data_IF_325572780922
#
_entry.id   IF_325572780922
#
_cell.length_a   1.000
_cell.length_b   1.000
_cell.length_c   1.000
_cell.angle_alpha   90.00
_cell.angle_beta   90.00
_cell.angle_gamma   90.00
#
_symmetry.space_group_name_H-M   'P 1'
#
loop_
_entity.id
_entity.type
_entity.pdbx_description
1 polymer ?
#
# COMPACT_ATOMS: atom_id res chain seq x y z
N UNK A 1 -17.99 -22.85 -55.74
CA UNK A 1 -16.89 -22.26 -55.24
C UNK A 1 -16.16 -20.90 -55.08
N UNK A 2 -16.48 -20.80 -54.21
CA UNK A 2 -16.11 -19.38 -53.69
C UNK A 2 -15.46 -19.80 -51.99
N UNK A 3 -13.92 -19.90 -52.01
CA UNK A 3 -13.35 -19.63 -50.95
C UNK A 3 -13.03 -18.80 -50.13
N UNK A 4 -13.65 -17.98 -49.72
CA UNK A 4 -13.12 -17.02 -48.37
C UNK A 4 -12.06 -17.71 -47.68
N UNK A 5 -10.74 -17.23 -48.13
CA UNK A 5 -10.04 -17.35 -46.84
C UNK A 5 -9.92 -16.37 -46.30
N UNK A 6 -10.24 -16.52 -44.65
CA UNK A 6 -9.91 -16.08 -43.59
C UNK A 6 -8.79 -15.65 -43.56
N UNK A 7 -7.90 -14.21 -43.66
CA UNK A 7 -7.06 -14.04 -43.36
C UNK A 7 -7.42 -13.17 -41.82
N UNK A 8 -7.18 -14.37 -40.90
CA UNK A 8 -7.20 -14.04 -39.42
C UNK A 8 -5.37 -13.62 -39.44
N UNK A 9 -5.74 -12.18 -39.71
CA UNK A 9 -4.62 -10.93 -38.99
C UNK A 9 -4.22 -11.37 -37.83
N UNK A 10 -3.51 -12.33 -37.19
CA UNK A 10 -3.60 -12.48 -35.51
C UNK A 10 -2.48 -11.42 -35.01
N UNK A 11 -2.80 -10.45 -34.58
CA UNK A 11 -2.26 -9.29 -34.33
C UNK A 11 -1.31 -9.71 -33.39
N UNK A 12 -0.25 -9.80 -33.25
CA UNK A 12 1.02 -9.95 -32.11
C UNK A 12 0.95 -8.72 -31.44
N UNK A 13 0.15 -8.66 -30.10
CA UNK A 13 -0.06 -8.15 -29.34
C UNK A 13 1.57 -8.09 -28.25
N UNK A 14 2.12 -7.39 -28.30
CA UNK A 14 3.03 -6.68 -27.76
C UNK A 14 3.05 -6.78 -25.92
N UNK A 15 3.48 -7.15 -25.70
CA UNK A 15 3.43 -6.83 -23.84
C UNK A 15 4.04 -5.65 -23.92
N UNK A 16 3.05 -4.94 -23.29
CA UNK A 16 3.31 -3.17 -23.23
C UNK A 16 4.49 -2.78 -21.57
N UNK A 17 5.80 -3.40 -22.39
CA UNK A 17 6.47 -3.28 -21.05
C UNK A 17 6.94 -1.75 -20.72
N UNK A 18 6.81 -0.91 -21.18
CA UNK A 18 7.28 0.96 -21.38
C UNK A 18 5.99 1.28 -20.13
N UNK A 19 4.79 0.67 -20.13
CA UNK A 19 3.69 1.21 -19.88
C UNK A 19 3.65 0.35 -18.28
N UNK A 20 4.04 -0.73 -18.70
CA UNK A 20 4.05 -1.41 -17.26
C UNK A 20 5.39 -1.09 -16.00
N UNK A 21 6.53 -0.94 -17.09
CA UNK A 21 7.60 -0.36 -15.94
C UNK A 21 7.40 0.87 -15.45
N UNK A 22 6.42 2.35 -16.12
CA UNK A 22 6.50 2.82 -15.81
C UNK A 22 5.18 3.24 -14.37
N UNK A 23 4.12 2.34 -14.63
CA UNK A 23 3.64 2.34 -13.25
C UNK A 23 3.72 1.51 -12.35
N UNK A 24 4.93 0.83 -12.79
CA UNK A 24 5.26 -0.38 -11.31
C UNK A 24 6.26 0.78 -10.93
N UNK A 25 6.69 1.30 -11.40
CA UNK A 25 7.55 2.51 -11.32
C UNK A 25 7.19 3.60 -10.25
N UNK A 26 6.16 4.22 -10.74
CA UNK A 26 5.44 5.22 -10.33
C UNK A 26 4.87 4.63 -8.67
N UNK A 27 4.03 3.58 -8.81
CA UNK A 27 3.71 2.82 -7.58
C UNK A 27 4.96 2.69 -6.33
N UNK A 28 6.25 1.92 -6.59
CA UNK A 28 7.33 1.39 -5.90
C UNK A 28 7.72 3.07 -5.46
N UNK A 29 7.75 4.32 -6.08
CA UNK A 29 8.17 5.50 -5.65
C UNK A 29 6.97 5.83 -4.64
N UNK A 30 5.92 6.40 -4.93
CA UNK A 30 5.13 6.15 -3.83
C UNK A 30 4.80 5.49 -2.51
N UNK A 31 4.92 3.99 -2.71
CA UNK A 31 5.35 3.40 -1.87
C UNK A 31 6.25 3.61 -0.61
N UNK A 32 7.32 3.79 -1.40
CA UNK A 32 8.79 3.92 -0.47
C UNK A 32 8.85 5.01 0.41
N UNK A 33 8.42 6.42 -0.39
CA UNK A 33 8.19 7.94 -0.40
C UNK A 33 7.20 7.66 1.08
N UNK A 34 6.15 7.05 1.04
CA UNK A 34 5.48 6.82 2.16
C UNK A 34 6.00 6.21 3.22
N UNK A 35 6.78 4.89 3.19
CA UNK A 35 7.30 4.35 4.15
C UNK A 35 8.83 4.46 5.07
N UNK A 36 9.53 5.33 3.91
CA UNK A 36 10.83 5.72 4.33
C UNK A 36 11.17 6.42 5.54
N UNK A 37 9.32 7.22 5.73
CA UNK A 37 9.48 8.07 7.09
C UNK A 37 9.80 7.22 8.61
N UNK A 38 9.70 5.91 8.84
CA UNK A 38 9.78 5.47 9.99
C UNK A 38 11.20 5.59 10.23
N UNK A 39 12.51 5.05 9.46
CA UNK A 39 13.75 4.93 9.80
C UNK A 39 14.04 6.47 9.51
N UNK A 40 13.78 7.49 9.24
CA UNK A 40 14.29 9.18 9.03
C UNK A 40 13.82 9.88 10.25
N UNK A 41 12.96 9.16 10.74
CA UNK A 41 11.95 9.77 12.25
C UNK A 41 13.22 10.87 12.87
N UNK A 42 14.05 9.64 13.20
CA UNK A 42 15.22 10.46 14.07
C UNK A 42 16.23 11.86 13.53
N UNK A 43 16.31 12.09 12.20
CA UNK A 43 16.99 12.70 11.90
C UNK A 43 16.04 13.83 10.88
N UNK A 44 15.01 13.69 11.71
CA UNK A 44 13.94 14.70 10.80
C UNK A 44 13.96 15.29 12.13
N UNK A 45 13.46 14.45 12.91
CA UNK A 45 12.90 15.63 14.43
C UNK A 45 14.44 16.24 14.68
N UNK A 46 15.51 15.51 14.45
CA UNK A 46 16.63 16.30 15.25
C UNK A 46 17.27 17.62 14.10
N UNK A 47 16.71 17.89 13.09
CA UNK A 47 16.79 18.74 11.95
C UNK A 47 15.84 19.48 11.88
N UNK A 48 14.62 19.11 12.09
CA UNK A 48 13.48 20.59 12.96
C UNK A 48 13.73 21.02 14.16
N UNK A 49 14.42 20.28 15.30
CA UNK A 49 14.32 20.47 16.97
C UNK A 49 12.92 20.22 17.11
N UNK A 50 12.38 19.48 16.83
CA UNK A 50 11.38 18.96 17.32
C UNK A 50 10.99 17.36 17.55
N UNK A 51 10.10 17.09 18.23
CA UNK A 51 9.73 15.49 18.52
C UNK A 51 9.40 14.72 17.54
N UNK A 52 9.75 13.54 17.80
CA UNK A 52 9.52 12.40 16.85
C UNK A 52 8.24 12.12 16.70
N UNK A 53 7.26 11.80 17.66
CA UNK A 53 5.76 12.19 17.81
C UNK A 53 5.50 13.23 16.77
N UNK A 54 5.68 14.46 16.59
CA UNK A 54 5.42 15.60 15.82
C UNK A 54 5.56 15.24 14.48
N UNK A 55 6.96 14.91 14.18
CA UNK A 55 7.38 14.45 12.67
C UNK A 55 6.73 12.88 12.36
N UNK A 56 6.03 12.21 13.11
CA UNK A 56 5.22 11.34 13.18
C UNK A 56 3.66 11.56 12.25
N UNK A 57 3.29 12.93 12.15
CA UNK A 57 2.60 13.52 11.82
C UNK A 57 2.40 13.65 10.50
N UNK A 58 3.59 13.52 9.85
CA UNK A 58 3.93 13.93 8.66
C UNK A 58 3.50 12.57 7.48
N UNK A 59 3.33 11.20 8.45
CA UNK A 59 2.78 10.04 8.20
C UNK A 59 1.60 10.56 8.16
N UNK A 60 0.73 10.96 8.82
CA UNK A 60 -0.52 11.25 9.01
C UNK A 60 -1.28 11.81 8.11
N UNK A 61 -0.77 12.72 7.69
CA UNK A 61 -0.56 14.25 6.80
C UNK A 61 -0.58 13.47 5.36
N UNK A 62 0.14 12.89 5.40
CA UNK A 62 0.44 11.77 3.70
C UNK A 62 -0.81 10.85 3.61
N UNK A 63 -1.06 9.99 5.21
CA UNK A 63 -2.89 8.95 4.60
C UNK A 63 -3.77 10.22 4.80
N UNK A 64 -4.08 10.68 5.24
CA UNK A 64 -5.38 11.49 5.12
C UNK A 64 -5.01 12.40 3.78
N UNK A 65 -4.13 12.78 3.02
CA UNK A 65 -4.56 13.27 1.77
C UNK A 65 -4.36 12.06 0.41
N UNK A 66 -4.06 11.46 1.16
CA UNK A 66 -3.84 9.99 0.00
C UNK A 66 -5.81 9.41 0.15
N UNK A 67 -6.32 9.78 1.23
CA UNK A 67 -7.87 9.79 1.24
C UNK A 67 -8.73 10.78 0.69
N UNK A 68 -8.35 12.10 0.80
CA UNK A 68 -8.81 13.25 0.05
C UNK A 68 -8.64 12.85 -1.34
N UNK A 69 -7.39 12.55 -1.92
CA UNK A 69 -6.86 12.95 -3.48
C UNK A 69 -7.64 12.05 -4.15
N UNK A 70 -7.94 10.62 -3.54
CA UNK A 70 -8.68 9.63 -4.68
C UNK A 70 -10.10 10.14 -5.26
N UNK A 71 -11.11 10.89 -4.55
CA UNK A 71 -11.79 11.63 -4.88
C UNK A 71 -12.03 12.43 -5.18
N UNK A 72 -10.93 13.56 -5.16
CA UNK A 72 -10.79 14.80 -5.68
C UNK A 72 -10.22 14.70 -7.26
N UNK A 73 -9.55 13.89 -7.66
CA UNK A 73 -8.51 14.39 -8.63
C UNK A 73 -8.64 12.95 -9.56
N UNK A 74 -9.05 11.54 -9.33
CA UNK A 74 -9.06 10.53 -10.31
C UNK A 74 -10.58 11.15 -10.99
N UNK A 75 -11.72 11.42 -10.88
CA UNK A 75 -12.97 12.20 -11.54
C UNK A 75 -12.31 13.17 -12.67
N UNK A 76 -11.31 13.48 -12.44
CA UNK A 76 -10.49 14.74 -13.38
C UNK A 76 -9.80 13.39 -15.00
N UNK A 77 -9.52 12.53 -14.56
CA UNK A 77 -8.99 11.69 -15.46
C UNK A 77 -10.42 10.88 -16.16
N UNK A 78 -11.41 11.17 -15.59
CA UNK A 78 -12.45 10.40 -16.59
C UNK A 78 -13.26 11.56 -16.68
N UNK A 79 -13.09 12.61 -17.21
CA UNK A 79 -13.32 14.32 -17.68
C UNK A 79 -12.46 14.32 -18.83
N UNK A 80 -11.07 14.49 -18.59
CA UNK A 80 -10.49 14.45 -19.70
C UNK A 80 -9.65 14.06 -20.33
N UNK A 81 -8.84 12.90 -19.37
CA UNK A 81 -7.97 11.65 -20.06
C UNK A 81 -7.83 11.12 -18.85
N UNK A 82 -7.06 9.90 -18.75
CA UNK A 82 -6.61 9.26 -17.54
C UNK A 82 -4.86 9.54 -17.74
N UNK A 83 -4.67 9.40 -18.48
CA UNK A 83 -3.06 10.00 -18.85
C UNK A 83 -2.90 11.38 -18.41
N UNK A 84 -3.87 12.52 -18.73
CA UNK A 84 -3.29 13.71 -17.82
C UNK A 84 -3.37 13.42 -16.81
N UNK A 85 -4.85 12.95 -16.18
CA UNK A 85 -4.64 12.63 -14.43
C UNK A 85 -3.47 11.90 -13.74
N UNK A 86 -3.11 10.64 -14.44
CA UNK A 86 -1.71 10.50 -14.28
C UNK A 86 -0.41 11.51 -14.14
N UNK A 87 -0.35 12.04 -15.14
CA UNK A 87 0.65 12.95 -15.31
C UNK A 87 0.66 14.34 -15.01
N UNK A 88 -0.81 15.04 -14.17
CA UNK A 88 -0.98 15.72 -12.97
C UNK A 88 -0.94 14.95 -11.67
N UNK A 89 -1.11 14.11 -11.47
CA UNK A 89 -0.54 13.04 -10.20
C UNK A 89 0.94 13.10 -10.00
N UNK A 90 1.52 12.83 -10.67
CA UNK A 90 2.86 12.65 -10.82
C UNK A 90 3.26 14.32 -10.75
N UNK A 91 2.97 14.70 -11.45
CA UNK A 91 3.85 16.34 -11.15
C UNK A 91 3.37 16.99 -9.87
N UNK A 92 2.45 17.03 -9.42
CA UNK A 92 2.00 17.07 -7.71
C UNK A 92 2.85 16.25 -6.73
N UNK A 93 3.40 14.76 -7.13
CA UNK A 93 4.30 14.06 -6.65
C UNK A 93 5.66 14.92 -6.12
N UNK A 94 5.65 15.40 -7.47
CA UNK A 94 7.44 15.97 -7.83
C UNK A 94 7.40 16.79 -7.18
N UNK A 95 6.59 17.85 -7.01
CA UNK A 95 6.15 19.29 -6.55
C UNK A 95 6.25 18.43 -4.59
N UNK A 96 5.53 17.91 -4.24
CA UNK A 96 5.20 17.29 -3.35
C UNK A 96 6.85 17.20 -2.35
N UNK A 97 7.44 16.24 -2.96
CA UNK A 97 8.98 15.52 -2.87
C UNK A 97 9.95 16.16 -2.97
N UNK A 98 9.75 17.47 -4.13
CA UNK A 98 10.84 18.62 -3.54
C UNK A 98 10.76 19.28 -2.66
N UNK A 99 9.30 19.81 -2.11
CA UNK A 99 9.77 20.56 -1.49
C UNK A 99 10.00 20.06 0.19
N UNK A 100 9.62 18.62 0.52
CA UNK A 100 10.13 17.79 1.27
C UNK A 100 11.57 17.96 1.38
N UNK A 101 12.07 17.83 0.26
CA UNK A 101 13.64 18.05 0.21
C UNK A 101 14.51 19.55 0.65
N UNK A 102 13.46 20.56 0.18
CA UNK A 102 14.11 21.77 0.35
C UNK A 102 13.60 22.25 1.71
N UNK A 103 12.76 21.42 2.19
CA UNK A 103 11.89 21.96 3.52
C UNK A 103 12.73 22.44 4.49
N UNK A 104 13.03 23.87 5.17
CA UNK A 104 13.81 24.62 5.95
C UNK A 104 13.06 24.31 7.72
N UNK A 105 11.69 23.92 7.67
CA UNK A 105 10.68 24.04 8.52
C UNK A 105 9.72 22.98 8.84
N UNK A 106 9.39 22.88 10.00
CA UNK A 106 8.17 21.62 9.76
C UNK A 106 7.14 22.10 9.05
N UNK A 107 6.88 22.88 8.97
CA UNK A 107 5.30 23.36 7.80
C UNK A 107 5.56 23.33 6.36
N UNK A 108 6.66 23.74 5.51
CA UNK A 108 6.95 22.78 4.51
C UNK A 108 7.03 21.48 4.37
N UNK A 109 7.96 20.87 5.36
CA UNK A 109 7.93 19.15 4.96
C UNK A 109 6.61 19.05 5.38
N UNK A 110 5.39 19.26 6.16
CA UNK A 110 4.40 18.82 6.16
C UNK A 110 3.58 19.24 4.93
N UNK A 111 3.71 20.26 4.21
CA UNK A 111 2.85 21.03 2.61
C UNK A 111 3.48 19.78 1.70
N UNK A 112 4.59 19.58 1.65
CA UNK A 112 5.76 18.67 0.53
C UNK A 112 4.63 17.16 0.90
N UNK A 113 4.56 16.47 1.97
CA UNK A 113 3.87 15.73 2.64
C UNK A 113 2.69 15.37 1.94
N UNK A 114 1.54 16.43 2.59
CA UNK A 114 0.49 16.61 2.01
C UNK A 114 0.03 16.39 0.27
N UNK A 115 0.90 17.38 -0.14
CA UNK A 115 1.20 17.07 -1.52
C UNK A 115 1.73 16.39 -2.26
N UNK A 116 2.00 15.24 -1.44
CA UNK A 116 2.88 14.04 -1.80
C UNK A 116 1.81 12.81 -1.84
N UNK A 117 1.00 13.05 -0.59
CA UNK A 117 -0.04 12.00 -0.10
C UNK A 117 -1.40 12.16 -1.00
N UNK A 118 -1.81 13.69 -1.06
CA UNK A 118 -2.97 13.64 -2.15
C UNK A 118 -2.37 13.29 -3.83
N UNK A 119 -1.28 13.24 -3.83
CA UNK A 119 -0.81 12.39 -5.58
C UNK A 119 -0.55 11.26 -5.65
N UNK A 120 -0.44 11.13 -4.32
CA UNK A 120 -0.58 8.86 -4.14
C UNK A 120 -2.10 8.90 -4.36
N UNK A 121 -2.83 9.53 -3.95
CA UNK A 121 -4.40 9.12 -3.31
C UNK A 121 -4.72 8.96 -5.04
N UNK A 122 -3.99 9.67 -5.97
CA UNK A 122 -4.66 10.17 -7.29
C UNK A 122 -4.08 8.95 -8.30
N UNK A 123 -2.81 8.90 -8.16
CA UNK A 123 -1.92 8.19 -9.21
C UNK A 123 -2.33 6.25 -9.11
N UNK A 124 -2.31 5.98 -7.65
CA UNK A 124 -2.73 4.50 -7.53
C UNK A 124 -3.43 3.99 -8.36
N UNK A 125 -4.47 4.56 -7.80
CA UNK A 125 -6.18 3.96 -8.47
C UNK A 125 -6.39 3.89 -10.00
N UNK A 126 -5.63 5.67 -10.49
CA UNK A 126 -5.68 5.97 -12.20
C UNK A 126 -4.70 4.60 -12.80
N UNK A 127 -3.31 4.48 -12.27
CA UNK A 127 -2.77 3.69 -12.84
C UNK A 127 -3.04 2.06 -12.74
N UNK A 128 -4.24 1.60 -11.78
CA UNK A 128 -4.67 0.17 -12.34
C UNK A 128 -6.05 1.00 -13.04
N UNK A 129 -6.55 1.93 -13.20
CA UNK A 129 -8.12 1.89 -14.47
C UNK A 129 -7.35 2.21 -15.60
N UNK A 130 -6.19 2.71 -15.54
CA UNK A 130 -5.52 2.84 -17.37
C UNK A 130 -4.80 1.15 -17.71
N UNK A 131 -4.35 0.05 -16.72
CA UNK A 131 -4.00 -1.35 -17.16
C UNK A 131 -5.32 -1.76 -17.61
N UNK A 132 -6.33 -1.62 -16.87
CA UNK A 132 -7.78 -1.68 -17.46
C UNK A 132 -8.24 -1.63 -19.19
N UNK A 133 -7.62 -0.27 -19.26
CA UNK A 133 -7.94 0.49 -20.91
C UNK A 133 -7.02 0.43 -21.68
N UNK A 134 -6.03 -0.19 -21.41
CA UNK A 134 -4.76 0.04 -22.40
C UNK A 134 -4.26 -1.26 -22.43
N UNK A 135 -3.77 -2.01 -21.47
CA UNK A 135 -3.44 -3.23 -21.91
C UNK A 135 -4.43 -4.31 -22.49
N UNK A 136 -3.85 -5.14 -23.24
CA UNK A 136 -4.58 -6.11 -23.98
C UNK A 136 -4.97 -7.12 -22.78
N UNK A 137 -6.19 -7.89 -22.58
CA UNK A 137 -6.68 -8.88 -21.93
C UNK A 137 -5.52 -9.70 -21.16
N UNK A 138 -4.96 -10.38 -22.33
CA UNK A 138 -3.69 -11.73 -22.07
C UNK A 138 -2.83 -11.12 -21.07
N UNK A 139 -2.65 -9.74 -21.02
CA UNK A 139 -1.43 -9.58 -20.19
C UNK A 139 -2.20 -8.28 -19.01
N UNK A 140 -3.24 -8.42 -19.02
CA UNK A 140 -3.74 -7.48 -17.62
C UNK A 140 -3.17 -8.08 -16.33
N UNK A 141 -3.33 -9.45 -16.35
CA UNK A 141 -3.16 -10.02 -15.09
C UNK A 141 -1.74 -9.91 -14.24
N UNK A 142 -0.62 -9.83 -15.53
CA UNK A 142 0.51 -9.91 -15.37
C UNK A 142 0.83 -8.10 -15.28
N UNK A 143 0.54 -7.35 -15.85
CA UNK A 143 0.73 -5.78 -15.50
C UNK A 143 0.75 -5.69 -14.01
N UNK A 144 -0.82 -6.06 -14.19
CA UNK A 144 -1.48 -5.72 -12.46
C UNK A 144 -0.83 -6.49 -11.26
N UNK A 145 -0.55 -7.82 -11.86
CA UNK A 145 0.66 -8.26 -10.35
C UNK A 145 1.84 -7.23 -10.30
N UNK A 146 2.54 -6.83 -11.67
CA UNK A 146 3.82 -6.01 -11.38
C UNK A 146 3.56 -4.91 -10.22
N UNK A 147 2.66 -4.15 -10.38
CA UNK A 147 1.95 -3.47 -10.29
C UNK A 147 1.77 -3.07 -8.67
N UNK A 148 0.88 -4.22 -8.40
CA UNK A 148 0.58 -4.74 -6.65
C UNK A 148 2.15 -5.17 -6.11
N UNK A 149 2.88 -5.86 -6.71
CA UNK A 149 4.37 -6.34 -6.33
C UNK A 149 5.08 -4.96 -5.72
N UNK A 150 5.16 -3.96 -6.78
CA UNK A 150 5.82 -2.87 -5.92
C UNK A 150 5.55 -2.38 -4.54
N UNK A 151 4.84 -2.76 -4.04
CA UNK A 151 4.59 -2.19 -2.41
C UNK A 151 5.31 -3.10 -1.90
N UNK A 152 5.85 -4.46 -2.13
CA UNK A 152 6.84 -5.23 -1.40
C UNK A 152 7.79 -4.94 -1.75
N UNK A 153 8.21 -4.44 -3.26
CA UNK A 153 9.28 -4.14 -3.83
C UNK A 153 10.17 -2.77 -2.76
N UNK A 154 9.21 -1.85 -2.59
CA UNK A 154 9.10 -0.73 -1.73
C UNK A 154 9.80 -1.04 -0.60
N UNK A 155 9.26 -1.80 -0.02
CA UNK A 155 9.98 -2.81 1.62
C UNK A 155 11.34 -3.22 1.50
N UNK A 156 11.10 -4.05 0.08
CA UNK A 156 12.79 -4.68 0.20
C UNK A 156 13.52 -3.62 -0.59
N UNK A 157 13.38 -2.53 -1.29
CA UNK A 157 14.64 -1.86 -1.89
C UNK A 157 14.27 -0.46 -1.77
N UNK A 158 13.20 -0.03 -1.30
CA UNK A 158 12.87 1.46 -1.54
C UNK A 158 13.19 1.94 -0.10
N UNK A 159 12.79 1.45 0.58
CA UNK A 159 12.91 1.85 2.29
C UNK A 159 14.61 1.54 2.77
N UNK A 160 14.78 0.61 2.41
CA UNK A 160 16.50 0.31 2.77
C UNK A 160 17.27 1.27 2.07
N UNK A 161 17.31 1.51 0.58
CA UNK A 161 17.79 2.36 -0.14
C UNK A 161 17.61 3.91 0.27
N UNK A 162 16.48 4.46 0.77
CA UNK A 162 16.12 5.87 1.22
C UNK A 162 17.15 5.60 2.47
N UNK A 163 16.49 4.79 3.17
CA UNK A 163 17.25 5.03 4.76
C UNK A 163 18.54 4.70 4.80
N UNK A 164 19.25 3.92 3.54
CA UNK A 164 20.58 3.86 3.37
C UNK A 164 21.08 4.99 3.21
N UNK A 165 20.97 5.88 1.89
CA UNK A 165 21.05 7.71 1.42
C UNK A 165 21.08 8.48 2.72
N UNK A 166 20.01 8.27 3.17
CA UNK A 166 19.41 9.25 4.14
C UNK A 166 20.47 8.90 5.44
N UNK A 167 21.55 7.87 6.14
CA UNK A 167 21.99 7.93 7.31
C UNK A 167 23.75 8.16 6.05
N UNK A 168 24.47 7.87 4.66
CA UNK A 168 25.35 7.77 4.23
C UNK A 168 25.65 9.68 4.24
N UNK A 169 24.53 10.05 3.04
CA UNK A 169 24.23 11.32 2.80
C UNK A 169 23.82 12.56 4.09
N UNK A 170 22.33 12.61 3.43
CA UNK A 170 21.59 13.41 4.60
C UNK A 170 20.30 13.02 4.10
N UNK A 171 18.85 13.00 4.49
CA UNK A 171 17.93 12.20 4.68
C UNK A 171 17.30 13.35 3.39
N UNK A 172 17.80 14.73 3.26
CA UNK A 172 16.76 15.77 2.14
C UNK A 172 17.62 14.65 0.21
N UNK A 173 18.29 13.97 0.41
CA UNK A 173 18.89 13.37 -0.50
C UNK A 173 18.10 12.05 -0.94
N UNK A 174 17.42 11.78 -0.02
CA UNK A 174 16.30 9.90 0.12
C UNK A 174 15.34 11.03 -0.99
N UNK A 175 14.73 12.29 -0.31
CA UNK A 175 13.63 13.47 -1.45
C UNK A 175 13.92 13.25 -2.53
N UNK A 176 15.06 13.56 -2.91
CA UNK A 176 15.97 13.97 -4.05
C UNK A 176 15.56 13.09 -5.04
N UNK A 177 15.75 11.74 -4.49
CA UNK A 177 15.93 10.72 -5.51
C UNK A 177 14.78 10.01 -5.60
N UNK A 178 13.43 10.20 -4.74
CA UNK A 178 12.61 10.27 -5.14
C UNK A 178 11.74 10.99 -6.20
N UNK A 179 12.07 12.06 -6.00
CA UNK A 179 11.71 13.30 -7.06
C UNK A 179 12.16 12.93 -8.31
N UNK A 180 13.66 12.25 -8.48
CA UNK A 180 13.98 11.63 -9.96
C UNK A 180 13.88 10.54 -10.37
N UNK A 181 13.10 9.93 -9.58
CA UNK A 181 12.42 8.81 -10.07
C UNK A 181 10.57 9.04 -10.44
N UNK A 182 10.05 10.12 -10.11
CA UNK A 182 8.97 10.37 -10.55
C UNK A 182 9.12 11.47 -11.35
N UNK A 183 10.34 11.93 -12.14
CA UNK A 183 10.49 12.72 -13.03
C UNK A 183 10.79 11.46 -13.94
N UNK A 184 12.01 10.55 -13.94
CA UNK A 184 11.89 9.16 -14.80
C UNK A 184 10.09 8.33 -15.29
N UNK A 185 9.14 7.98 -14.55
CA UNK A 185 8.04 8.03 -14.51
C UNK A 185 7.57 8.81 -15.15
N UNK A 186 7.52 10.47 -15.30
CA UNK A 186 6.61 11.09 -16.30
C UNK A 186 7.43 11.17 -17.89
N UNK A 187 8.81 11.05 -17.75
CA UNK A 187 9.48 10.93 -19.53
C UNK A 187 8.56 9.01 -19.71
N UNK A 188 8.55 8.28 -18.98
CA UNK A 188 8.61 7.22 -19.22
C UNK A 188 7.04 6.92 -20.17
N UNK A 189 6.05 7.38 -19.37
CA UNK A 189 4.96 7.89 -19.79
C UNK A 189 4.40 8.87 -21.12
N UNK A 190 5.30 10.07 -20.97
CA UNK A 190 5.76 10.84 -22.17
C UNK A 190 5.83 9.81 -23.44
N UNK A 191 6.75 8.92 -23.10
CA UNK A 191 7.74 8.51 -24.11
C UNK A 191 6.38 7.27 -24.81
N UNK A 192 5.57 6.24 -24.07
CA UNK A 192 4.44 6.03 -24.15
C UNK A 192 3.45 6.61 -24.99
N UNK A 193 2.96 8.04 -24.62
CA UNK A 193 1.82 8.26 -25.00
C UNK A 193 2.25 8.54 -26.30
N UNK A 194 3.34 8.87 -26.90
CA UNK A 194 3.87 9.32 -28.42
C UNK A 194 4.12 8.38 -28.75
N UNK A 195 4.18 7.19 -28.73
CA UNK A 195 3.99 5.44 -29.36
C UNK A 195 2.05 5.37 -29.39
N UNK A 196 1.91 5.51 -28.89
CA UNK A 196 0.52 5.21 -28.93
C UNK A 196 -0.60 5.96 -29.88
N UNK A 197 -0.02 7.44 -30.28
CA UNK A 197 -0.10 8.04 -30.69
C UNK A 197 -0.46 8.38 -32.38
N UNK A 198 1.11 7.63 -32.64
CA UNK A 198 0.78 6.72 -33.58
C UNK A 198 -0.20 5.30 -34.24
N UNK A 199 -0.67 5.11 -33.47
CA UNK A 199 -1.80 3.74 -33.52
C UNK A 199 -2.90 4.07 -33.01
N UNK A 200 -3.28 4.97 -33.45
CA UNK A 200 -4.63 5.70 -32.91
C UNK A 200 -6.20 4.79 -34.15
N UNK A 201 -6.42 3.13 -33.20
CA UNK A 201 -7.92 2.53 -33.44
C UNK A 201 -8.37 1.71 -32.60
N UNK A 202 -8.98 1.98 -31.48
CA UNK A 202 -9.13 0.89 -30.56
C UNK A 202 -10.67 1.78 -29.96
N UNK A 203 -11.93 1.69 -29.91
CA UNK A 203 -12.90 1.82 -29.07
C UNK A 203 -12.87 1.87 -28.17
N UNK A 204 -13.36 2.86 -27.55
CA UNK A 204 -13.92 2.81 -25.94
C UNK A 204 -15.13 1.90 -25.71
N UNK A 205 -14.64 0.42 -25.18
CA UNK A 205 -15.10 0.05 -23.79
C UNK A 205 -16.26 0.82 -22.95
N UNK A 206 -17.51 1.26 -23.33
CA UNK A 206 -17.79 1.83 -21.56
C UNK A 206 -18.17 0.89 -20.92
N UNK A 207 -17.25 0.61 -19.63
CA UNK A 207 -17.66 0.34 -18.59
C UNK A 207 -18.97 0.79 -17.91
N UNK A 208 -20.02 0.03 -17.97
CA UNK A 208 -21.00 0.37 -17.08
C UNK A 208 -20.40 0.90 -16.14
N UNK A 209 -20.71 1.56 -15.52
CA UNK A 209 -20.93 1.92 -14.08
C UNK A 209 -21.68 0.96 -12.85
N UNK A 210 -21.09 0.07 -12.25
CA UNK A 210 -21.97 -0.95 -11.61
C UNK A 210 -23.36 0.17 -10.59
N UNK A 211 -24.29 -0.49 -11.18
CA UNK A 211 -25.41 0.53 -10.93
C UNK A 211 -25.74 0.28 -9.02
N UNK A 212 -25.88 0.87 -8.25
CA UNK A 212 -26.48 0.83 -6.61
C UNK A 212 -25.81 2.61 -5.86
N UNK A 213 -26.02 2.49 -4.61
CA UNK A 213 -25.25 3.44 -4.24
C UNK A 213 -23.97 2.93 -2.73
N UNK A 214 -23.48 4.14 -3.03
CA UNK A 214 -22.27 3.50 -1.60
C UNK A 214 -23.08 2.67 -0.45
N UNK A 215 -24.12 3.51 -0.07
CA UNK A 215 -25.38 3.02 1.63
C UNK A 215 -25.61 1.72 1.15
N UNK A 216 -26.01 0.49 -0.11
CA UNK A 216 -25.90 -0.52 -0.42
C UNK A 216 -24.98 -1.05 -0.21
N UNK A 217 -24.27 -0.86 -0.44
CA UNK A 217 -22.84 -1.53 -0.09
C UNK A 217 -22.36 -1.95 1.00
N UNK A 218 -22.71 -0.88 1.82
CA UNK A 218 -22.57 -1.38 3.56
C UNK A 218 -23.59 -1.82 4.44
N UNK A 219 -24.52 -1.95 3.20
CA UNK A 219 -25.77 -2.67 3.59
C UNK A 219 -25.75 -4.79 3.60
N UNK A 220 -24.45 -4.83 2.75
CA UNK A 220 -24.07 -6.53 2.84
C UNK A 220 -23.73 -6.13 4.01
N UNK A 221 -24.10 -7.35 4.74
CA UNK A 221 -23.71 -7.31 6.12
C UNK A 221 -22.24 -8.49 6.62
N UNK A 222 -21.72 -8.42 5.49
CA UNK A 222 -20.57 -9.04 5.88
C UNK A 222 -19.51 -7.61 5.68
N UNK A 223 -19.56 -7.09 4.78
CA UNK A 223 -18.73 -5.57 4.14
C UNK A 223 -18.54 -5.05 5.77
N UNK A 224 -19.25 -4.33 6.55
CA UNK A 224 -19.03 -3.48 7.34
C UNK A 224 -18.40 -4.10 8.59
N UNK A 225 -17.78 -5.23 8.68
CA UNK A 225 -17.15 -6.62 9.91
C UNK A 225 -16.35 -6.79 9.30
N UNK A 226 -15.78 -6.69 7.62
CA UNK A 226 -14.29 -7.17 7.34
C UNK A 226 -13.41 -6.09 7.53
N UNK A 227 -14.60 -4.45 6.74
CA UNK A 227 -13.72 -3.13 6.81
C UNK A 227 -13.34 -2.89 8.22
N UNK A 228 -14.18 -3.41 9.05
CA UNK A 228 -13.61 -3.17 10.92
C UNK A 228 -12.49 -3.59 10.85
N UNK A 229 -12.48 -4.99 10.48
CA UNK A 229 -10.99 -5.61 10.99
C UNK A 229 -9.71 -5.68 10.05
N UNK A 230 -10.30 -4.84 9.17
CA UNK A 230 -9.62 -3.55 7.91
C UNK A 230 -8.42 -2.75 8.89
N UNK A 231 -9.62 -1.77 9.66
CA UNK A 231 -9.19 -0.81 9.94
C UNK A 231 -8.57 -1.29 11.18
N UNK A 232 -8.80 -2.38 12.15
CA UNK A 232 -8.19 -2.23 13.63
C UNK A 232 -6.77 -3.29 13.01
N UNK A 233 -6.19 -4.18 11.86
CA UNK A 233 -5.25 -4.75 11.45
C UNK A 233 -4.45 -3.57 10.81
N UNK A 234 -4.85 -2.63 10.02
CA UNK A 234 -3.99 -1.36 9.62
C UNK A 234 -3.63 -0.53 10.76
N UNK A 235 -4.65 0.04 11.86
CA UNK A 235 -4.17 0.88 13.42
C UNK A 235 -3.00 -0.13 13.63
N UNK A 236 -2.95 -0.90 13.52
CA UNK A 236 -2.17 -1.88 14.59
C UNK A 236 -0.46 -1.99 14.33
N UNK A 237 -0.74 -2.57 12.45
CA UNK A 237 0.57 -2.27 11.43
C UNK A 237 1.13 -0.72 11.65
N UNK A 238 0.37 0.36 11.08
CA UNK A 238 0.62 1.47 10.89
C UNK A 238 1.46 2.23 12.55
N UNK A 239 0.88 2.36 13.38
CA UNK A 239 1.17 2.49 14.80
C UNK A 239 2.49 2.01 15.17
N UNK A 240 2.51 0.30 14.78
CA UNK A 240 3.77 -0.44 15.41
C UNK A 240 5.39 0.00 14.54
N UNK A 241 4.81 -0.24 13.35
CA UNK A 241 5.92 0.26 11.47
C UNK A 241 6.29 1.67 11.79
N UNK A 242 5.35 2.85 12.10
CA UNK A 242 5.82 3.92 11.89
C UNK A 242 7.12 4.68 13.05
N UNK A 243 7.37 4.04 14.33
CA UNK A 243 7.81 3.53 15.11
C UNK A 243 8.97 2.90 15.39
N UNK A 244 8.90 1.54 14.30
CA UNK A 244 10.14 1.07 14.34
C UNK A 244 11.38 1.22 14.04
N UNK A 245 11.32 2.03 12.93
CA UNK A 245 12.58 3.07 12.39
C UNK A 245 13.42 3.82 13.88
N UNK A 246 12.89 4.45 14.20
CA UNK A 246 13.42 5.20 15.51
C UNK A 246 14.15 4.05 16.67
N UNK A 247 12.79 3.06 17.07
CA UNK A 247 12.86 2.47 18.02
C UNK A 247 14.51 1.32 17.90
N UNK A 248 14.79 1.16 16.19
CA UNK A 248 15.52 0.14 15.86
C UNK A 248 17.43 1.05 16.15
N UNK A 249 17.03 2.17 15.89
CA UNK A 249 17.94 2.54 16.10
C UNK A 249 18.37 3.52 17.39
N UNK A 250 17.38 3.31 18.45
CA UNK A 250 17.42 3.61 19.85
C UNK A 250 17.94 2.05 20.40
N UNK A 251 17.97 0.78 19.86
CA UNK A 251 18.73 -0.12 20.26
C UNK A 251 20.30 -0.83 20.01
N UNK A 252 20.29 -0.58 18.29
CA UNK A 252 21.50 -1.11 17.62
C UNK A 252 22.35 0.82 17.20
N UNK A 253 23.35 0.05 17.50
CA UNK A 253 24.22 1.07 16.75
C UNK A 253 24.50 0.89 14.89
N UNK A 254 24.15 1.85 14.32
CA UNK A 254 23.71 1.87 12.91
C UNK A 254 23.05 2.72 12.27
N UNK A 255 22.22 3.55 13.24
CA UNK A 255 21.78 4.69 12.60
C UNK A 255 20.37 4.28 11.51
N UNK A 256 20.10 4.98 10.61
CA UNK A 256 19.24 4.77 9.65
C UNK A 256 19.20 3.25 8.71
N UNK A 257 20.84 3.04 8.45
CA UNK A 257 21.05 2.25 7.27
C UNK A 257 21.13 0.91 8.11
N UNK A 258 20.70 0.83 9.55
CA UNK A 258 21.03 -0.88 10.01
C UNK A 258 19.51 -0.67 10.08
N UNK A 259 18.29 0.62 10.70
CA UNK A 259 17.28 0.52 11.07
C UNK A 259 16.57 -0.08 9.10
N UNK A 260 16.83 0.41 8.30
CA UNK A 260 16.50 0.05 6.53
C UNK A 260 16.63 -1.35 6.38
N UNK A 261 18.06 -2.26 7.12
CA UNK A 261 17.71 -3.15 6.98
C UNK A 261 17.26 -4.02 7.24
N UNK A 262 16.39 -3.84 8.75
CA UNK A 262 15.86 -4.57 9.53
C UNK A 262 14.19 -4.31 8.83
N UNK A 263 13.89 -3.25 8.70
CA UNK A 263 12.27 -3.38 7.59
C UNK A 263 13.04 -3.95 6.43
N UNK A 264 14.07 -4.18 5.81
CA UNK A 264 13.90 -5.29 4.18
C UNK A 264 13.73 -6.34 4.94
N UNK A 265 14.45 -7.34 6.11
CA UNK A 265 13.54 -8.08 6.36
C UNK A 265 11.98 -8.62 6.62
N UNK A 266 11.81 -7.55 7.11
CA UNK A 266 10.07 -7.45 7.23
C UNK A 266 9.43 -7.33 5.72
N UNK A 267 10.12 -6.57 4.60
CA UNK A 267 9.70 -7.00 3.21
C UNK A 267 9.75 -7.99 3.08
N UNK A 268 11.06 -8.87 3.02
CA UNK A 268 10.87 -10.11 2.30
C UNK A 268 9.74 -10.93 2.72
N UNK A 269 9.53 -10.95 4.08
CA UNK A 269 8.50 -11.85 4.43
C UNK A 269 6.93 -10.88 3.85
N UNK A 270 6.92 -10.03 3.80
CA UNK A 270 6.10 -9.45 2.98
C UNK A 270 5.98 -9.66 1.74
N UNK A 271 6.74 -9.75 1.04
CA UNK A 271 6.97 -10.23 -0.22
C UNK A 271 6.38 -11.64 -0.67
N UNK A 272 6.22 -12.71 0.16
CA UNK A 272 5.92 -13.94 0.00
C UNK A 272 4.60 -14.06 0.16
N UNK A 273 3.63 -13.41 -0.27
CA UNK A 273 2.37 -13.31 -0.30
C UNK A 273 1.19 -14.70 -1.33
N UNK A 274 2.69 -14.83 -2.36
CA UNK A 274 2.25 -15.76 -3.60
C UNK A 274 2.35 -17.02 -3.05
N UNK A 275 3.10 -17.15 -1.53
CA UNK A 275 3.21 -18.61 -0.94
C UNK A 275 2.06 -18.70 -0.08
N UNK A 276 2.25 -17.78 0.67
CA UNK A 276 0.87 -17.52 1.87
C UNK A 276 -0.46 -17.84 1.36
N UNK A 277 -0.54 -17.23 -0.13
CA UNK A 277 -2.13 -17.56 -0.64
C UNK A 277 -2.36 -18.65 -0.96
N UNK A 278 -1.21 -19.66 -1.38
CA UNK A 278 -1.33 -20.80 -1.72
C UNK A 278 -1.30 -22.16 -0.70
N UNK A 279 -1.17 -20.97 0.84
CA UNK A 279 -1.77 -22.29 1.77
C UNK A 279 -2.83 -21.78 2.34
N UNK A 280 -3.36 -20.25 2.29
CA UNK A 280 -4.52 -20.33 2.51
C UNK A 280 -5.74 -20.71 1.67
N UNK A 281 -5.41 -21.13 0.44
CA UNK A 281 -5.99 -22.15 -0.32
C UNK A 281 -6.72 -23.39 0.05
N UNK A 282 -5.70 -24.24 0.61
CA UNK A 282 -5.50 -25.10 1.13
C UNK A 282 -6.03 -25.23 2.85
N UNK A 283 -5.88 -24.65 3.54
CA UNK A 283 -6.39 -24.34 4.86
C UNK A 283 -7.77 -23.81 4.84
N UNK A 284 -8.18 -22.65 3.96
CA UNK A 284 -9.50 -21.94 4.07
C UNK A 284 -9.00 -20.69 4.50
N UNK A 285 -9.86 -19.32 3.70
CA UNK A 285 -9.54 -18.28 4.03
C UNK A 285 -9.82 -17.46 5.07
N UNK A 286 -10.52 -17.93 5.67
CA UNK A 286 -11.59 -17.34 6.71
C UNK A 286 -10.39 -17.99 8.05
N UNK A 287 -10.14 -19.35 8.12
CA UNK A 287 -9.19 -20.10 8.97
C UNK A 287 -7.69 -19.19 9.13
N UNK A 288 -6.87 -18.84 7.72
CA UNK A 288 -5.61 -18.50 7.44
C UNK A 288 -5.99 -16.60 8.21
N UNK A 289 -7.37 -16.28 8.13
CA UNK A 289 -7.06 -15.17 8.61
C UNK A 289 -6.69 -15.08 9.66
N UNK A 290 -7.53 -15.96 10.94
CA UNK A 290 -7.60 -16.24 12.17
C UNK A 290 -6.51 -16.70 12.35
N UNK A 291 -5.70 -17.63 12.40
CA UNK A 291 -4.26 -17.53 12.10
C UNK A 291 -3.30 -16.65 12.23
N UNK A 292 -3.38 -15.84 10.83
CA UNK A 292 -2.79 -14.76 10.38
C UNK A 292 -3.06 -13.00 12.07
N UNK A 293 -3.88 -13.15 12.19
CA UNK A 293 -4.34 -11.81 12.98
C UNK A 293 -3.99 -12.02 14.44
N UNK A 294 -3.86 -13.57 14.83
CA UNK A 294 -3.78 -14.28 15.94
C UNK A 294 -2.27 -13.97 16.45
N UNK A 295 -1.17 -14.20 14.90
CA UNK A 295 -0.10 -14.78 15.46
C UNK A 295 0.37 -12.95 14.93
N UNK A 296 -0.15 -11.76 14.08
CA UNK A 296 0.26 -10.73 14.81
C UNK A 296 -0.10 -10.14 15.79
N UNK A 297 -1.14 -10.34 16.51
CA UNK A 297 -1.24 -9.65 18.03
C UNK A 297 0.01 -10.39 19.02
N UNK A 298 0.31 -11.64 18.46
CA UNK A 298 1.14 -11.57 19.89
C UNK A 298 2.58 -11.04 19.32
N UNK A 299 2.74 -10.94 17.98
CA UNK A 299 4.08 -10.60 17.51
C UNK A 299 4.23 -8.92 18.39
N UNK A 300 2.94 -8.52 17.67
CA UNK A 300 2.79 -6.88 18.22
C UNK A 300 3.65 -6.40 19.85
N UNK A 301 2.91 -7.44 20.28
CA UNK A 301 3.05 -7.56 21.92
C UNK A 301 4.40 -7.71 22.11
N UNK A 302 4.98 -8.81 21.23
CA UNK A 302 6.70 -9.17 21.81
C UNK A 302 7.60 -8.96 21.23
N UNK A 303 7.31 -7.66 20.27
CA UNK A 303 8.25 -7.45 19.31
C UNK A 303 9.56 -6.46 19.87
N UNK A 304 8.50 -5.63 20.49
CA UNK A 304 9.69 -5.11 21.80
C UNK A 304 10.72 -5.15 22.56
N UNK A 305 10.48 -6.63 22.66
CA UNK A 305 11.23 -7.09 23.61
C UNK A 305 12.52 -8.21 22.83
N UNK A 306 12.35 -8.57 21.19
CA UNK A 306 13.20 -9.09 20.41
C UNK A 306 14.75 -8.88 19.96
N UNK A 307 14.55 -7.52 20.07
CA UNK A 307 16.11 -6.76 20.21
C UNK A 307 17.14 -7.90 21.13
N UNK A 308 16.38 -8.33 22.40
CA UNK A 308 17.40 -9.45 23.29
C UNK A 308 18.30 -10.42 22.56
N UNK A 309 17.77 -11.02 21.91
CA UNK A 309 18.43 -11.66 20.83
C UNK A 309 18.02 -11.16 19.03
N UNK A 310 19.55 -11.15 18.44
CA UNK A 310 19.35 -10.41 16.95
C UNK A 310 18.61 -11.68 16.01
N UNK A 311 18.63 -13.11 16.72
CA UNK A 311 17.78 -13.79 15.81
C UNK A 311 16.14 -13.52 16.11
N UNK A 312 15.76 -13.93 17.53
CA UNK A 312 14.70 -13.31 17.40
C UNK A 312 13.86 -12.54 17.04
N UNK A 313 14.84 -11.10 16.97
CA UNK A 313 14.02 -10.07 16.19
C UNK A 313 13.97 -10.18 14.37
N UNK A 314 14.97 -11.16 13.86
CA UNK A 314 14.82 -11.41 12.49
C UNK A 314 13.81 -12.37 12.56
N UNK A 315 13.92 -13.37 13.22
CA UNK A 315 12.54 -13.85 12.86
C UNK A 315 11.20 -13.43 13.15
N UNK A 316 10.91 -12.34 13.92
CA UNK A 316 9.81 -12.03 14.37
C UNK A 316 9.31 -10.88 13.25
N UNK A 317 10.29 -9.99 12.45
CA UNK A 317 10.00 -9.07 11.37
C UNK A 317 9.86 -10.07 10.13
N UNK A 318 10.42 -11.59 9.99
CA UNK A 318 10.18 -11.82 9.10
C UNK A 318 8.29 -12.24 9.25
N UNK A 319 8.22 -12.81 10.14
CA UNK A 319 7.04 -13.78 10.30
C UNK A 319 5.83 -12.41 10.42
N UNK A 320 6.42 -11.17 11.38
CA UNK A 320 5.37 -10.20 11.07
C UNK A 320 5.00 -9.62 9.41
N UNK A 321 6.20 -9.64 8.97
CA UNK A 321 6.02 -9.34 7.31
C UNK A 321 4.96 -10.68 6.30
N UNK A 322 5.42 -11.53 6.39
CA UNK A 322 4.68 -12.56 5.94
C UNK A 322 3.28 -12.78 6.51
N UNK A 323 2.74 -12.55 7.98
CA UNK A 323 1.75 -12.11 8.01
C UNK A 323 0.59 -11.44 7.49
N UNK A 324 1.24 -10.13 7.98
CA UNK A 324 0.76 -9.01 7.30
C UNK A 324 0.52 -8.97 6.07
N UNK A 325 1.25 -9.64 5.10
CA UNK A 325 1.24 -10.06 3.67
C UNK A 325 -0.18 -10.79 3.73
N UNK A 326 -0.10 -11.93 4.01
CA UNK A 326 -1.89 -12.86 4.18
C UNK A 326 -2.90 -12.25 4.11
N UNK A 327 -3.05 -11.31 5.47
CA UNK A 327 -3.63 -11.04 6.16
C UNK A 327 -4.57 -9.71 4.75
N UNK A 328 -3.61 -8.99 4.43
CA UNK A 328 -4.00 -8.05 3.18
C UNK A 328 -4.77 -8.69 2.34
N UNK A 329 -3.79 -9.56 1.72
CA UNK A 329 -4.42 -10.41 0.74
C UNK A 329 -5.83 -11.09 0.99
N UNK A 330 -6.06 -11.63 1.82
CA UNK A 330 -7.00 -12.18 2.36
C UNK A 330 -8.17 -10.94 2.33
N UNK A 331 -8.27 -9.90 3.51
CA UNK A 331 -9.00 -9.08 3.73
C UNK A 331 -9.49 -8.45 2.43
N UNK A 332 -8.75 -8.38 1.67
CA UNK A 332 -9.23 -7.64 0.08
C UNK A 332 -9.82 -8.49 -0.73
N UNK A 333 -9.38 -10.10 -1.06
CA UNK A 333 -10.30 -11.15 -1.45
C UNK A 333 -11.56 -11.49 -0.70
N UNK A 334 -11.98 -11.38 0.36
CA UNK A 334 -12.74 -11.60 1.28
C UNK A 334 -13.45 -10.32 0.28
N UNK A 335 -13.60 -8.89 0.67
CA UNK A 335 -14.03 -8.35 0.88
C UNK A 335 -14.77 -7.78 -0.75
N UNK A 336 -13.79 -8.32 -1.55
CA UNK A 336 -14.36 -8.20 -2.96
C UNK A 336 -14.81 -9.20 -3.58
N UNK A 337 -15.20 -10.75 -3.03
CA UNK A 337 -15.95 -11.55 -2.78
C UNK A 337 -17.50 -11.32 -1.98
N UNK A 338 -17.67 -10.77 -0.79
CA UNK A 338 -18.79 -9.98 -0.75
C UNK A 338 -20.07 -9.82 -1.36
N UNK A 339 -19.66 -9.28 -2.49
CA UNK A 339 -20.90 -8.48 -3.71
C UNK A 339 -20.39 -8.27 -5.08
N UNK A 340 -20.83 -9.02 -5.70
CA UNK A 340 -20.41 -8.96 -7.41
C UNK A 340 -20.53 -7.19 -7.34
N UNK A 341 -22.36 -7.47 -7.10
CA UNK A 341 -22.77 -5.82 -7.97
C UNK A 341 -22.26 -5.01 -7.73
N UNK A 342 -21.46 -4.91 -6.26
CA UNK A 342 -20.71 -3.75 -5.28
C UNK A 342 -19.43 -3.54 -5.00
N UNK A 343 -18.77 -4.23 -5.95
CA UNK A 343 -17.36 -4.64 -5.70
C UNK A 343 -16.69 -3.56 -5.83
N UNK A 344 -16.64 -2.80 -6.86
CA UNK A 344 -15.64 -1.32 -6.75
C UNK A 344 -15.67 -0.44 -5.62
N UNK A 345 -17.33 -0.27 -4.87
CA UNK A 345 -17.44 0.51 -3.87
C UNK A 345 -17.39 0.02 -2.42
N UNK A 346 -17.10 -1.55 -3.02
CA UNK A 346 -16.69 -2.38 -0.93
C UNK A 346 -15.31 -2.17 -1.38
N UNK A 347 -14.44 -2.27 -2.50
CA UNK A 347 -13.10 -1.92 -2.34
C UNK A 347 -12.85 -0.22 -1.69
N UNK A 348 -13.40 0.59 -2.25
CA UNK A 348 -13.32 2.32 -2.11
C UNK A 348 -13.56 2.01 -0.54
N UNK A 349 -14.43 1.64 0.30
CA UNK A 349 -14.46 0.75 1.62
C UNK A 349 -12.92 0.86 2.21
N UNK A 350 -12.32 -0.63 1.70
CA UNK A 350 -11.49 -1.05 1.94
C UNK A 350 -10.54 0.05 1.96
N UNK A 351 -10.62 0.67 1.02
CA UNK A 351 -9.17 1.60 0.88
C UNK A 351 -9.09 3.30 1.37
N UNK A 352 -10.77 3.50 1.89
CA UNK A 352 -10.43 4.60 2.85
C UNK A 352 -10.11 4.14 4.36
N UNK A 353 -10.87 2.80 4.98
CA UNK A 353 -10.42 2.57 6.12
C UNK A 353 -9.06 1.90 6.44
N UNK A 354 -8.57 1.35 5.38
CA UNK A 354 -7.51 1.50 5.17
C UNK A 354 -6.50 3.17 5.58
N UNK A 355 -6.67 3.89 4.38
CA UNK A 355 -5.94 4.97 4.44
C UNK A 355 -6.22 6.16 6.22
N UNK A 356 -7.67 5.69 6.39
CA UNK A 356 -7.59 6.48 7.73
C UNK A 356 -6.78 5.55 9.11
N UNK A 357 -6.74 4.17 8.67
CA UNK A 357 -5.77 3.52 9.96
C UNK A 357 -4.46 4.10 9.42
N UNK A 358 -3.58 4.57 8.42
CA UNK A 358 -2.43 4.67 8.53
C UNK A 358 -2.33 6.57 9.25
N UNK A 359 -3.81 7.36 9.15
CA UNK A 359 -3.49 8.00 9.53
C UNK A 359 -3.82 8.45 10.96
N UNK A 360 -4.72 7.83 11.70
CA UNK A 360 -4.94 7.72 13.18
C UNK A 360 -4.02 6.57 13.71
N UNK A 361 -3.12 5.59 13.15
CA UNK A 361 -2.33 4.50 13.62
C UNK A 361 -0.67 5.49 14.34
N UNK A 362 -0.24 6.37 12.90
CA UNK A 362 0.68 6.91 13.59
C UNK A 362 0.53 8.45 14.29
N UNK A 363 -0.59 8.45 14.05
CA UNK A 363 -0.93 9.92 15.08
C UNK A 363 -1.27 10.18 16.54
N UNK A 364 -1.74 8.81 16.95
CA UNK A 364 -2.18 8.15 18.01
C UNK A 364 -1.09 7.41 18.88
N UNK A 365 -0.16 6.61 18.32
CA UNK A 365 0.77 5.79 18.87
C UNK A 365 2.04 7.08 19.19
N UNK A 366 2.50 8.26 18.27
CA UNK A 366 3.22 9.46 18.26
C UNK A 366 3.17 9.76 20.19
N UNK A 367 2.34 10.43 20.76
CA UNK A 367 2.17 10.46 21.94
C UNK A 367 2.48 9.56 22.87
N UNK A 368 1.95 8.13 22.81
CA UNK A 368 1.97 7.05 23.15
C UNK A 368 3.91 6.98 23.43
N UNK A 369 4.41 6.55 22.15
CA UNK A 369 6.25 6.42 22.07
C UNK A 369 6.94 7.14 22.75
N UNK A 370 6.29 8.85 22.79
CA UNK A 370 7.39 9.29 24.15
C UNK A 370 6.99 9.18 24.84
N UNK A 371 6.03 9.48 25.56
CA UNK A 371 5.28 9.16 27.17
C UNK A 371 5.94 7.76 27.94
N UNK A 372 5.62 6.96 27.10
CA UNK A 372 6.03 5.17 27.59
C UNK A 372 6.43 4.16 26.59
N UNK A 373 7.28 5.00 25.19
CA UNK A 373 8.16 4.25 24.79
C UNK A 373 7.38 3.43 23.86
N UNK A 374 8.52 2.52 23.29
CA UNK A 374 7.57 1.61 22.16
C UNK A 374 7.23 0.36 22.84
N UNK A 375 7.13 -0.27 23.44
CA UNK A 375 6.92 -1.66 24.44
C UNK A 375 5.03 -0.88 24.19
N UNK A 376 4.82 0.12 25.03
CA UNK A 376 3.38 0.72 25.52
C UNK A 376 2.73 0.74 23.94
N UNK A 377 3.22 1.21 23.00
CA UNK A 377 2.84 1.04 21.50
C UNK A 377 2.72 -0.79 20.86
N UNK A 378 3.57 -1.61 21.11
CA UNK A 378 3.47 -2.62 21.03
C UNK A 378 2.21 -3.29 21.74
N UNK A 379 1.88 -2.77 22.94
CA UNK A 379 1.15 -3.52 23.29
C UNK A 379 -0.37 -2.64 23.19
N UNK A 380 -0.64 -1.98 22.85
CA UNK A 380 -1.69 -0.74 22.33
C UNK A 380 -2.31 -1.48 20.71
N UNK A 381 -1.38 -1.25 20.46
CA UNK A 381 -1.38 -2.12 18.53
C UNK A 381 -1.86 -3.24 18.68
N UNK A 382 -1.33 -4.46 19.97
CA UNK A 382 -1.93 -5.78 20.22
C UNK A 382 -3.11 -5.99 20.58
N UNK A 383 -3.63 -4.98 21.28
CA UNK A 383 -4.91 -5.05 21.39
C UNK A 383 -5.99 -4.69 20.83
N UNK A 384 -5.48 -3.57 19.38
CA UNK A 384 -6.40 -2.88 18.55
C UNK A 384 -6.14 -4.54 17.82
N UNK A 385 -5.31 -5.26 17.26
CA UNK A 385 -5.11 -6.23 16.38
C UNK A 385 -6.29 -7.29 16.95
N UNK A 386 -5.84 -7.79 18.38
CA UNK A 386 -7.18 -8.58 19.11
C UNK A 386 -8.17 -8.03 19.12
N UNK A 387 -8.65 -7.38 18.86
CA UNK A 387 -10.29 -6.52 18.76
C UNK A 387 -10.14 -7.37 17.43
N UNK A 388 -10.01 -7.14 16.00
CA UNK A 388 -10.31 -7.39 14.95
C UNK A 388 -9.75 -8.95 14.65
N UNK A 389 -9.29 -9.49 15.43
CA UNK A 389 -9.26 -10.84 15.73
C UNK A 389 -10.59 -11.70 16.17
N UNK A 390 -10.69 -11.07 17.40
CA UNK A 390 -11.79 -11.44 17.56
C UNK A 390 -13.44 -11.01 16.88
N UNK A 391 -13.07 -10.04 16.73
CA UNK A 391 -14.08 -9.62 15.48
C UNK A 391 -14.27 -11.15 14.13
N UNK A 392 -13.24 -11.22 13.58
CA UNK A 392 -12.91 -12.51 12.69
C UNK A 392 -13.33 -13.76 12.84
N UNK A 393 -13.18 -14.09 14.62
CA UNK A 393 -13.71 -15.11 15.00
C UNK A 393 -15.35 -15.20 14.75
N UNK A 394 -15.79 -13.94 15.31
CA UNK A 394 -17.42 -13.93 14.94
C UNK A 394 -17.58 -14.32 13.68
N UNK A 395 -16.95 -13.34 12.91
CA UNK A 395 -17.42 -13.48 11.56
C UNK A 395 -16.73 -15.06 11.18
N UNK A 396 -16.31 -15.76 10.91
CA UNK A 396 -15.94 -16.95 11.13
C UNK A 396 -17.57 -18.56 11.86
N UNK A 397 -17.72 -17.92 12.83
CA UNK A 397 -18.82 -18.82 13.44
C UNK A 397 -20.16 -18.23 12.59
N UNK A 398 -20.36 -17.01 11.97
CA UNK A 398 -22.01 -16.41 11.46
C UNK A 398 -21.92 -16.53 10.43
N UNK A 399 -20.80 -16.59 9.57
CA UNK A 399 -20.44 -16.80 8.02
C UNK A 399 -19.90 -17.72 7.18
N UNK A 400 -19.00 -18.61 7.91
CA UNK A 400 -17.95 -19.06 7.71
C UNK A 400 -18.43 -20.42 6.95
N UNK A 401 -19.95 -20.92 6.87
CA UNK A 401 -20.37 -22.34 6.47
C UNK A 401 -21.18 -21.46 5.03
N UNK A 402 -21.13 -20.43 4.79
CA UNK A 402 -21.51 -19.65 3.44
C UNK A 402 -20.57 -19.50 2.50
N UNK A 403 -19.38 -19.25 3.19
CA UNK A 403 -18.12 -19.21 2.55
C UNK A 403 -17.76 -20.55 2.11
N UNK A 404 -17.89 -21.42 2.76
CA UNK A 404 -17.41 -23.28 2.35
C UNK A 404 -18.31 -23.48 1.25
N UNK A 405 -19.47 -23.20 0.98
CA UNK A 405 -20.67 -23.68 0.15
C UNK A 405 -20.34 -22.64 -1.25
N UNK A 406 -19.66 -21.72 -1.29
CA UNK A 406 -19.28 -20.86 -2.15
C UNK A 406 -17.88 -21.01 -2.87
N UNK A 407 -16.50 -22.13 -2.65
CA UNK A 407 -15.74 -22.26 -2.70
C UNK A 407 -15.57 -23.27 -3.21
N UNK A 408 -16.74 -24.32 -2.63
CA UNK A 408 -16.79 -25.82 -3.34
C UNK A 408 -17.69 -25.26 -4.67
N UNK A 409 -18.69 -24.20 -4.79
CA UNK A 409 -19.19 -24.65 -6.24
C UNK A 409 -18.34 -23.47 -7.31
N UNK A 410 -17.16 -22.80 -6.57
CA UNK A 410 -16.27 -22.59 -7.73
C UNK A 410 -15.17 -23.63 -7.95
N UNK A 411 -15.10 -24.38 -7.34
CA UNK A 411 -14.36 -26.30 -7.63
C UNK A 411 -14.85 -26.59 -8.81
N UNK A 412 -15.97 -27.03 -8.78
CA UNK A 412 -16.44 -27.76 -10.13
C UNK A 412 -17.05 -26.72 -11.28
#
# INVERSE_FOLDING_TARGET
>A
MNSNQNNDIKTKHHFPLLLALALTMGVFAAGSEELVISPLLPDLAKAFNSDVSVLALSISIYGIMIFIGAPLLVPLGDKYSRELSLLAGLMIFIIGTVICALAQNIFFFFLGRALSGLAAGAFVPTAYAVVGDRVPYTYRGKVMGLIVSSWSLALIFGVPLGSFIGGVLHWRWTFWIFALMGVLVVLLILLEMRRHAQHKNSGKEEIEEPAGTFRDALKVPRVPVYITITFCNMIGFYGMYSFLGTYLQDVFTGGNTAAGLFIMIYGIGFSMSVITGKIADRIGKMRSLLIALGVISVLLACLPYAPASMFLLIVSLFIWGLMQSLTVTLLSTILSDCSERHRGKVMVFYSLASNLAVTLGSALMGPVYVAYGYAAVGLICAAITVLGFVLSVFAYKKYGKLEQKADQSLSQ
#
